data_IF_322219168245
#
_entry.id   IF_322219168245
#
_cell.length_a   1.000
_cell.length_b   1.000
_cell.length_c   1.000
_cell.angle_alpha   90.00
_cell.angle_beta   90.00
_cell.angle_gamma   90.00
#
_symmetry.space_group_name_H-M   'P 1'
#
loop_
_entity.id
_entity.type
_entity.pdbx_description
1 polymer ?
#
# COMPACT_ATOMS: atom_id res chain seq x y z
N UNK A 1 -56.38 -37.24 14.01
CA UNK A 1 -54.94 -37.89 14.17
C UNK A 1 -54.04 -37.17 12.79
N UNK A 2 -53.50 -36.31 12.44
CA UNK A 2 -52.75 -36.12 11.83
C UNK A 2 -51.30 -35.99 11.35
N UNK A 3 -50.84 -37.15 10.80
CA UNK A 3 -49.85 -38.11 10.94
C UNK A 3 -48.53 -36.71 10.42
N UNK A 4 -47.19 -36.26 10.66
CA UNK A 4 -46.25 -35.88 10.72
C UNK A 4 -45.41 -36.09 9.24
N UNK A 5 -45.26 -35.22 8.42
CA UNK A 5 -44.93 -35.44 7.19
C UNK A 5 -43.56 -36.46 6.95
N UNK A 6 -43.24 -37.41 6.47
CA UNK A 6 -41.60 -38.12 7.01
C UNK A 6 -40.49 -37.55 6.17
N UNK A 7 -39.93 -36.45 6.63
CA UNK A 7 -39.04 -36.28 5.80
C UNK A 7 -37.67 -37.20 5.72
N UNK A 8 -37.74 -37.78 4.48
CA UNK A 8 -36.74 -38.75 4.49
C UNK A 8 -35.21 -37.90 3.90
N UNK A 9 -34.22 -38.56 5.32
CA UNK A 9 -33.02 -37.41 4.56
C UNK A 9 -32.65 -37.49 3.36
N UNK A 10 -32.11 -36.61 2.77
CA UNK A 10 -31.78 -36.23 1.29
C UNK A 10 -30.27 -37.07 1.23
N UNK A 11 -30.31 -38.15 0.42
CA UNK A 11 -29.00 -38.60 0.18
C UNK A 11 -27.91 -38.08 -0.13
N UNK A 12 -26.28 -38.58 0.55
CA UNK A 12 -25.11 -37.05 -0.14
C UNK A 12 -25.08 -37.14 -1.25
N UNK A 13 -25.72 -37.77 -2.81
CA UNK A 13 -26.02 -37.78 -3.93
C UNK A 13 -26.96 -36.74 -4.15
N UNK A 14 -27.48 -36.69 -4.07
CA UNK A 14 -28.88 -36.06 -4.48
C UNK A 14 -28.41 -34.24 -3.35
N UNK A 15 -27.92 -34.48 -2.62
CA UNK A 15 -27.44 -33.18 -2.22
C UNK A 15 -26.30 -32.51 -3.04
N UNK A 16 -25.35 -33.55 -3.24
CA UNK A 16 -24.32 -33.12 -4.54
C UNK A 16 -25.04 -32.49 -6.01
N UNK A 17 -26.04 -33.62 -5.57
CA UNK A 17 -26.53 -33.02 -7.65
C UNK A 17 -27.30 -31.46 -7.88
N UNK A 18 -27.86 -31.98 -6.36
CA UNK A 18 -28.81 -29.99 -6.25
C UNK A 18 -27.56 -28.91 -6.26
N UNK A 19 -26.62 -28.97 -5.61
CA UNK A 19 -25.68 -27.55 -5.22
C UNK A 19 -25.02 -27.92 -6.44
N UNK A 20 -24.60 -28.95 -7.28
CA UNK A 20 -24.22 -28.89 -8.46
C UNK A 20 -24.65 -28.06 -9.57
N UNK A 21 -26.27 -28.38 -9.48
CA UNK A 21 -26.86 -27.78 -10.42
C UNK A 21 -27.42 -26.09 -10.16
N UNK A 22 -27.33 -25.83 -8.98
CA UNK A 22 -27.23 -24.31 -8.59
C UNK A 22 -25.85 -23.86 -9.28
N UNK A 23 -24.48 -24.65 -9.18
CA UNK A 23 -23.28 -24.06 -9.33
C UNK A 23 -23.46 -23.39 -11.01
N UNK A 24 -23.89 -24.13 -11.66
CA UNK A 24 -23.96 -23.99 -13.25
C UNK A 24 -24.74 -22.80 -13.39
N UNK A 25 -26.01 -22.41 -13.09
CA UNK A 25 -26.37 -21.69 -12.91
C UNK A 25 -25.94 -19.70 -12.21
N UNK A 26 -25.01 -20.07 -11.59
CA UNK A 26 -24.37 -18.79 -11.05
C UNK A 26 -23.46 -18.51 -12.02
N UNK A 27 -22.41 -19.22 -12.57
CA UNK A 27 -21.27 -18.90 -12.91
C UNK A 27 -22.10 -18.20 -14.18
N UNK A 28 -23.22 -18.90 -14.94
CA UNK A 28 -23.53 -18.10 -16.21
C UNK A 28 -24.19 -16.85 -15.57
N UNK A 29 -25.06 -16.25 -14.81
CA UNK A 29 -25.33 -15.20 -14.46
C UNK A 29 -23.74 -14.29 -14.18
N UNK A 30 -22.98 -14.78 -13.83
CA UNK A 30 -21.50 -14.22 -13.46
C UNK A 30 -21.11 -13.94 -14.89
N UNK A 31 -20.73 -14.92 -15.74
CA UNK A 31 -20.17 -14.74 -17.02
C UNK A 31 -21.25 -13.57 -17.69
N UNK A 32 -22.32 -13.60 -17.48
CA UNK A 32 -23.71 -12.51 -18.23
C UNK A 32 -23.36 -11.32 -17.84
N UNK A 33 -23.09 -11.10 -16.25
CA UNK A 33 -23.23 -9.83 -15.65
C UNK A 33 -21.27 -9.26 -16.66
N UNK A 34 -20.42 -10.17 -16.52
CA UNK A 34 -18.95 -10.25 -16.98
C UNK A 34 -19.63 -9.35 -18.23
N UNK A 35 -19.73 -10.13 -19.64
CA UNK A 35 -20.38 -9.91 -20.78
C UNK A 35 -20.63 -8.46 -20.98
N UNK A 36 -21.59 -8.05 -20.27
CA UNK A 36 -22.41 -6.84 -19.75
C UNK A 36 -21.45 -5.59 -19.29
N UNK A 37 -21.03 -5.99 -18.78
CA UNK A 37 -19.34 -4.88 -18.28
C UNK A 37 -18.82 -4.56 -19.28
N UNK A 38 -18.13 -6.18 -20.22
CA UNK A 38 -17.12 -5.64 -20.86
C UNK A 38 -17.53 -4.89 -21.99
N UNK A 39 -18.67 -4.83 -22.66
CA UNK A 39 -19.29 -3.97 -23.33
C UNK A 39 -19.52 -2.48 -23.12
N UNK A 40 -19.95 -2.14 -21.76
CA UNK A 40 -19.79 -1.09 -21.28
C UNK A 40 -18.25 -0.69 -21.06
N UNK A 41 -17.04 -1.02 -20.68
CA UNK A 41 -16.08 -1.11 -20.57
C UNK A 41 -15.37 -0.41 -21.97
N UNK A 42 -15.92 -1.24 -23.03
CA UNK A 42 -15.59 -0.96 -24.55
C UNK A 42 -15.96 0.57 -25.14
N UNK A 43 -17.34 0.89 -24.83
CA UNK A 43 -18.00 2.18 -24.76
C UNK A 43 -17.29 3.11 -24.32
N UNK A 44 -16.49 2.98 -23.25
CA UNK A 44 -15.71 4.12 -22.62
C UNK A 44 -14.05 3.88 -23.01
N UNK A 45 -13.71 4.69 -22.87
CA UNK A 45 -11.76 5.40 -24.00
C UNK A 45 -11.06 5.11 -22.37
N UNK A 46 -11.44 3.72 -21.72
CA UNK A 46 -10.36 3.75 -20.32
C UNK A 46 -8.91 3.49 -20.11
N UNK A 47 -8.62 3.46 -21.37
CA UNK A 47 -7.27 3.85 -21.81
C UNK A 47 -6.47 4.88 -21.13
N UNK A 48 -7.62 6.23 -21.75
CA UNK A 48 -7.55 7.56 -21.63
C UNK A 48 -7.46 7.78 -20.09
N UNK A 49 -8.51 7.16 -19.19
CA UNK A 49 -8.83 7.60 -18.37
C UNK A 49 -7.87 6.48 -17.09
N UNK A 50 -7.55 5.75 -17.70
CA UNK A 50 -6.06 4.98 -16.65
C UNK A 50 -4.92 5.61 -17.02
N UNK A 51 -4.60 6.31 -18.01
CA UNK A 51 -3.01 7.15 -17.87
C UNK A 51 -3.57 8.78 -17.35
N UNK A 52 -4.69 8.90 -17.58
CA UNK A 52 -4.66 10.67 -17.23
C UNK A 52 -4.84 10.57 -15.95
N UNK A 53 -5.36 9.19 -15.08
CA UNK A 53 -5.31 9.42 -13.36
C UNK A 53 -3.91 8.83 -13.03
N UNK A 54 -3.23 8.48 -13.75
CA UNK A 54 -1.48 7.70 -13.39
C UNK A 54 -1.29 9.29 -13.47
N UNK A 55 -1.19 10.22 -14.43
CA UNK A 55 -0.70 11.27 -14.50
C UNK A 55 -1.02 12.31 -13.48
N UNK A 56 -2.10 11.88 -13.20
CA UNK A 56 -2.59 13.09 -11.89
C UNK A 56 -1.91 12.64 -10.38
N UNK A 57 -2.15 11.33 -10.16
CA UNK A 57 -1.08 10.60 -9.11
C UNK A 57 0.35 11.13 -8.78
N UNK A 58 0.82 11.10 -10.09
CA UNK A 58 2.35 11.59 -10.41
C UNK A 58 2.77 12.81 -9.69
N UNK A 59 1.72 13.96 -10.35
CA UNK A 59 1.79 15.08 -10.06
C UNK A 59 1.22 15.25 -8.80
N UNK A 60 -0.33 14.81 -7.93
CA UNK A 60 0.17 14.90 -6.69
C UNK A 60 1.23 14.54 -5.59
N UNK A 61 1.73 13.14 -6.03
CA UNK A 61 2.91 13.49 -5.04
C UNK A 61 3.81 14.26 -5.45
N UNK A 62 4.33 14.16 -6.14
CA UNK A 62 5.45 15.32 -7.14
C UNK A 62 4.99 16.98 -6.15
N UNK A 63 3.82 17.29 -6.51
CA UNK A 63 3.40 18.34 -5.73
C UNK A 63 3.73 18.32 -3.96
N UNK A 64 3.14 17.18 -3.49
CA UNK A 64 3.24 16.69 -2.30
C UNK A 64 4.90 16.83 -1.67
N UNK A 65 5.78 16.37 -2.29
CA UNK A 65 7.20 16.30 -1.87
C UNK A 65 8.02 17.51 -2.28
N UNK A 66 6.83 18.55 -2.96
CA UNK A 66 7.40 19.84 -3.45
C UNK A 66 6.94 20.61 -2.07
N UNK A 67 5.94 20.65 -1.35
CA UNK A 67 5.19 21.10 -0.35
C UNK A 67 6.35 20.69 0.64
N UNK A 68 6.94 19.72 1.61
CA UNK A 68 7.68 19.16 1.93
C UNK A 68 8.82 19.66 1.93
N UNK A 69 9.12 20.17 0.76
CA UNK A 69 10.68 20.23 0.50
C UNK A 69 10.71 21.99 0.63
N UNK A 70 9.45 22.86 1.13
CA UNK A 70 9.35 24.37 0.64
C UNK A 70 9.09 24.67 2.51
N UNK A 71 9.03 23.78 3.64
CA UNK A 71 8.99 24.22 4.76
C UNK A 71 7.17 23.59 5.10
N UNK A 72 6.84 22.83 5.48
CA UNK A 72 5.55 22.36 5.86
C UNK A 72 5.27 22.91 7.07
N UNK A 73 3.88 23.57 7.47
CA UNK A 73 3.27 23.82 8.28
C UNK A 73 4.44 25.06 9.24
N UNK A 74 5.13 25.51 7.85
CA UNK A 74 6.44 26.69 8.90
C UNK A 74 7.64 26.11 9.57
N UNK A 75 7.10 24.83 10.37
CA UNK A 75 8.36 23.86 10.71
C UNK A 75 9.69 24.30 9.79
N UNK A 76 10.32 25.04 10.11
CA UNK A 76 12.14 25.30 9.61
C UNK A 76 12.76 23.69 10.04
N UNK A 77 12.68 23.33 8.99
CA UNK A 77 13.31 22.14 8.76
C UNK A 77 14.64 22.14 8.42
N UNK A 78 15.60 21.21 8.77
CA UNK A 78 16.97 20.83 8.33
C UNK A 78 17.16 20.91 6.20
N UNK A 79 17.38 22.03 5.54
CA UNK A 79 17.32 22.26 4.43
C UNK A 79 17.86 21.19 3.83
N UNK A 80 19.42 20.61 4.08
CA UNK A 80 19.82 19.51 3.38
C UNK A 80 19.10 18.40 3.52
N UNK A 81 18.60 17.93 4.36
CA UNK A 81 18.37 16.47 4.33
C UNK A 81 16.80 16.92 3.91
N UNK A 82 16.27 17.85 4.16
CA UNK A 82 14.72 17.88 3.30
C UNK A 82 14.98 17.79 1.53
N UNK A 83 16.13 18.55 1.13
CA UNK A 83 16.86 18.39 -0.18
C UNK A 83 16.92 17.00 -0.66
N UNK A 84 17.93 15.92 -0.09
CA UNK A 84 18.03 14.89 0.14
C UNK A 84 17.17 13.89 -0.27
N UNK A 85 16.05 13.65 0.75
CA UNK A 85 15.02 13.31 1.08
C UNK A 85 14.21 13.37 0.08
N UNK A 86 13.80 14.81 -0.66
CA UNK A 86 13.06 14.81 -1.74
C UNK A 86 13.37 14.63 -3.53
N UNK A 87 14.90 14.58 -3.21
CA UNK A 87 15.76 14.31 -4.81
C UNK A 87 15.36 12.64 -4.13
N UNK A 88 15.80 11.98 -3.69
CA UNK A 88 15.62 10.68 -3.32
C UNK A 88 14.43 10.05 -3.36
N UNK A 89 12.92 10.13 -3.10
CA UNK A 89 11.83 10.02 -3.25
C UNK A 89 11.46 10.56 -4.83
N UNK A 90 11.69 11.61 -4.88
CA UNK A 90 11.06 12.07 -6.91
C UNK A 90 12.15 11.42 -7.94
N UNK A 91 13.75 10.54 -7.31
CA UNK A 91 14.10 10.09 -8.62
C UNK A 91 13.27 8.69 -8.32
N UNK A 92 12.81 7.81 -7.13
CA UNK A 92 12.09 6.79 -7.17
C UNK A 92 10.79 6.71 -7.97
N UNK A 93 9.93 8.40 -7.95
CA UNK A 93 8.75 8.19 -8.86
C UNK A 93 9.20 8.06 -10.30
N UNK A 94 10.13 8.75 -10.78
CA UNK A 94 10.80 8.74 -12.17
C UNK A 94 10.99 7.26 -12.31
N UNK A 95 12.06 6.29 -11.30
CA UNK A 95 11.94 5.11 -11.43
C UNK A 95 10.68 4.36 -11.42
N UNK A 96 9.76 4.53 -11.19
CA UNK A 96 8.24 4.05 -10.89
C UNK A 96 7.43 4.28 -12.20
N UNK A 97 7.22 5.60 -12.54
CA UNK A 97 6.74 5.98 -14.11
C UNK A 97 7.34 5.41 -15.24
N UNK A 98 8.55 4.78 -15.27
CA UNK A 98 9.62 4.43 -16.14
C UNK A 98 9.15 2.80 -16.36
N UNK A 99 8.87 2.28 -14.98
CA UNK A 99 8.39 0.70 -14.70
C UNK A 99 6.57 0.97 -15.43
N UNK A 100 6.17 1.69 -14.92
CA UNK A 100 4.41 1.39 -15.31
C UNK A 100 4.42 2.16 -16.83
N UNK A 101 5.73 2.47 -17.77
CA UNK A 101 5.18 3.03 -18.69
C UNK A 101 5.50 1.67 -19.47
N UNK A 102 6.56 0.91 -19.27
CA UNK A 102 7.04 -0.67 -19.66
C UNK A 102 6.12 -1.38 -19.66
N UNK A 103 5.68 -1.33 -18.48
CA UNK A 103 4.23 -2.51 -18.25
C UNK A 103 2.94 -2.20 -19.14
N UNK A 104 2.87 -1.00 -19.39
CA UNK A 104 1.82 -0.45 -19.75
C UNK A 104 1.61 -0.56 -21.28
N UNK A 105 0.81 -1.54 -22.01
CA UNK A 105 0.64 -1.85 -23.35
C UNK A 105 -0.62 -1.97 -23.68
N UNK A 106 -1.15 -1.90 -24.74
CA UNK A 106 -2.26 -1.91 -25.26
C UNK A 106 -2.48 -3.50 -25.09
N UNK A 107 -1.81 -4.31 -25.10
CA UNK A 107 -2.09 -5.73 -24.61
C UNK A 107 -2.77 -6.06 -23.47
N UNK A 108 -2.06 -5.30 -22.17
CA UNK A 108 -2.38 -5.74 -20.70
C UNK A 108 -3.60 -4.73 -20.78
N UNK A 109 -4.05 -3.76 -21.39
CA UNK A 109 -5.55 -2.80 -21.37
C UNK A 109 -6.57 -4.01 -21.98
N UNK A 110 -6.27 -4.37 -23.00
CA UNK A 110 -6.99 -5.46 -23.89
C UNK A 110 -7.59 -6.85 -22.89
N UNK A 111 -6.42 -7.30 -22.38
CA UNK A 111 -6.42 -8.36 -21.38
C UNK A 111 -7.58 -8.76 -20.43
N UNK A 112 -6.87 -6.78 -19.73
CA UNK A 112 -7.88 -6.72 -18.60
C UNK A 112 -9.24 -6.11 -19.47
N UNK A 113 -9.32 -5.69 -20.14
CA UNK A 113 -10.99 -5.70 -20.75
C UNK A 113 -11.62 -7.46 -21.28
N UNK A 114 -10.66 -8.56 -21.19
CA UNK A 114 -11.61 -9.32 -21.58
C UNK A 114 -11.23 -10.20 -21.06
N UNK A 115 -10.86 -9.74 -19.43
CA UNK A 115 -10.95 -10.45 -18.52
C UNK A 115 -12.65 -10.42 -17.47
N UNK A 116 -13.46 -9.97 -17.91
CA UNK A 116 -14.55 -9.94 -18.00
C UNK A 116 -15.55 -10.58 -18.47
N UNK A 117 -14.84 -11.85 -19.79
CA UNK A 117 -15.78 -12.28 -20.43
C UNK A 117 -15.68 -14.29 -19.34
N UNK A 118 -15.00 -13.88 -18.52
CA UNK A 118 -14.77 -15.27 -17.78
C UNK A 118 -15.75 -14.98 -16.41
N UNK A 119 -16.04 -13.60 -16.15
CA UNK A 119 -17.20 -13.15 -15.01
C UNK A 119 -16.99 -11.67 -14.42
N UNK A 120 -18.01 -11.07 -13.76
CA UNK A 120 -17.89 -9.89 -13.07
C UNK A 120 -16.99 -9.91 -12.03
N UNK A 121 -16.97 -11.19 -11.38
CA UNK A 121 -15.75 -11.67 -10.24
C UNK A 121 -14.73 -11.37 -10.80
N UNK A 122 -14.19 -12.07 -11.59
CA UNK A 122 -12.75 -11.96 -12.11
C UNK A 122 -12.17 -10.52 -12.75
N UNK A 123 -13.39 -9.76 -13.42
CA UNK A 123 -12.80 -8.43 -13.68
C UNK A 123 -12.88 -7.51 -12.15
N UNK A 124 -13.44 -7.87 -11.30
CA UNK A 124 -12.95 -6.97 -9.95
C UNK A 124 -12.03 -7.78 -9.29
N UNK A 125 -11.52 -8.58 -9.65
CA UNK A 125 -10.39 -9.47 -9.09
C UNK A 125 -9.29 -8.46 -9.88
N UNK A 126 -9.39 -8.56 -11.42
CA UNK A 126 -8.10 -7.83 -12.20
C UNK A 126 -8.15 -6.93 -11.85
N UNK A 127 -9.22 -5.56 -11.49
CA UNK A 127 -9.41 -4.08 -11.07
C UNK A 127 -8.35 -4.02 -9.54
N UNK A 128 -7.89 -5.17 -8.91
CA UNK A 128 -7.60 -5.43 -7.93
C UNK A 128 -6.28 -5.57 -8.23
N UNK A 129 -5.70 -6.13 -8.98
CA UNK A 129 -4.77 -6.66 -9.27
C UNK A 129 -3.63 -5.29 -9.83
N UNK A 130 -4.40 -4.89 -10.55
CA UNK A 130 -4.28 -3.33 -11.45
C UNK A 130 -3.65 -2.15 -10.26
N UNK A 131 -4.92 -2.31 -9.49
CA UNK A 131 -4.71 -0.75 -8.49
C UNK A 131 -3.48 -1.29 -7.11
N UNK A 132 -3.12 -2.93 -6.93
CA UNK A 132 -2.08 -3.20 -6.17
C UNK A 132 -0.60 -3.21 -7.21
N UNK A 133 -0.98 -3.30 -8.48
CA UNK A 133 0.31 -3.18 -9.05
C UNK A 133 0.52 -1.52 -9.14
N UNK A 134 -0.25 -0.64 -9.24
CA UNK A 134 -0.11 0.92 -9.53
C UNK A 134 0.78 1.46 -8.31
N UNK A 135 -0.06 1.06 -7.10
CA UNK A 135 0.16 1.80 -5.38
C UNK A 135 1.40 1.28 -4.97
N UNK A 136 2.15 0.01 -5.74
CA UNK A 136 2.90 -0.69 -5.34
C UNK A 136 4.11 0.47 -4.72
N UNK A 137 4.36 1.71 -5.55
CA UNK A 137 5.45 2.76 -5.06
C UNK A 137 5.40 3.25 -4.08
N UNK A 138 3.89 3.51 -3.15
CA UNK A 138 3.31 4.13 -2.09
C UNK A 138 3.59 3.63 -0.81
N UNK A 139 3.67 1.99 -1.44
CA UNK A 139 3.77 1.09 -0.17
C UNK A 139 5.40 1.13 0.13
N UNK A 140 6.06 1.33 -0.76
CA UNK A 140 7.81 1.51 -0.66
C UNK A 140 8.27 2.66 -0.45
N UNK A 141 7.55 3.71 -0.64
CA UNK A 141 7.25 5.07 0.06
C UNK A 141 7.47 5.10 2.01
N UNK A 142 6.45 4.42 2.24
CA UNK A 142 6.20 3.94 3.46
C UNK A 142 7.21 2.95 4.23
N UNK A 143 7.60 2.00 3.61
CA UNK A 143 8.36 1.23 4.26
C UNK A 143 10.33 2.07 4.79
N UNK A 144 10.44 2.56 3.08
CA UNK A 144 11.61 3.60 3.59
C UNK A 144 11.17 4.27 4.59
N UNK A 145 10.32 5.17 5.13
CA UNK A 145 10.19 6.36 5.49
C UNK A 145 10.07 5.95 6.92
N UNK A 146 9.53 4.84 7.32
CA UNK A 146 9.27 3.94 8.36
C UNK A 146 10.46 3.18 9.08
N UNK A 147 11.69 2.71 8.19
CA UNK A 147 12.92 2.41 8.11
C UNK A 147 13.90 3.57 8.63
N UNK A 148 13.90 4.92 7.69
CA UNK A 148 14.31 5.77 8.13
C UNK A 148 13.95 5.92 9.51
N UNK A 149 12.90 6.71 10.07
CA UNK A 149 12.01 7.05 11.31
C UNK A 149 12.82 6.12 12.48
N UNK A 150 12.58 4.78 12.31
CA UNK A 150 13.26 3.92 12.96
C UNK A 150 14.30 3.75 13.28
N UNK A 151 15.35 3.80 12.35
CA UNK A 151 16.70 4.08 12.51
C UNK A 151 17.33 5.16 13.15
N UNK A 152 16.60 6.65 12.64
CA UNK A 152 16.53 7.98 13.26
C UNK A 152 16.28 7.79 15.17
N UNK A 153 15.69 7.15 15.68
CA UNK A 153 15.08 6.94 16.85
C UNK A 153 15.75 5.77 17.50
N UNK A 154 16.41 4.79 16.88
CA UNK A 154 17.48 3.92 17.66
C UNK A 154 18.62 4.78 17.51
N UNK A 155 19.07 5.35 16.46
CA UNK A 155 19.99 6.08 16.74
C UNK A 155 20.36 7.17 18.06
N UNK A 156 19.41 7.64 17.92
CA UNK A 156 18.84 8.75 19.19
C UNK A 156 18.68 8.49 20.44
N UNK A 157 18.24 7.02 20.77
CA UNK A 157 18.37 6.37 22.18
C UNK A 157 19.39 5.89 22.13
N UNK A 158 20.36 5.80 20.71
CA UNK A 158 21.80 5.42 21.81
C UNK A 158 22.86 6.34 21.98
N UNK A 159 22.27 7.28 20.94
CA UNK A 159 23.16 8.57 21.69
C UNK A 159 22.69 9.36 22.81
N UNK A 160 21.65 9.21 23.54
CA UNK A 160 21.56 9.70 24.80
C UNK A 160 21.79 8.63 25.67
N UNK A 161 22.12 7.50 25.54
CA UNK A 161 22.28 6.60 26.20
C UNK A 161 24.06 6.77 26.60
N UNK A 162 24.74 6.89 25.18
CA UNK A 162 26.27 7.58 25.45
C UNK A 162 26.10 8.25 25.80
N UNK A 163 25.33 9.50 25.40
CA UNK A 163 25.96 11.06 26.22
C UNK A 163 25.70 10.34 27.31
N UNK A 164 24.84 10.23 28.56
CA UNK A 164 24.78 9.86 29.93
C UNK A 164 25.69 8.58 30.19
N UNK A 165 26.32 8.52 29.96
CA UNK A 165 27.89 7.31 30.34
C UNK A 165 27.89 6.05 30.62
N UNK A 166 26.44 5.21 29.85
CA UNK A 166 25.50 4.09 29.91
C UNK A 166 25.73 3.30 28.52
N UNK A 167 26.37 2.45 28.45
CA UNK A 167 26.03 1.37 27.22
C UNK A 167 26.02 -0.01 27.37
N UNK A 168 24.85 -0.21 26.67
CA UNK A 168 24.50 -1.39 26.45
C UNK A 168 25.08 -2.93 25.88
N UNK A 169 25.05 -3.80 26.81
CA UNK A 169 26.39 -4.76 26.48
C UNK A 169 26.07 -5.79 26.05
N UNK A 170 25.78 -6.41 24.83
CA UNK A 170 24.65 -7.48 24.55
C UNK A 170 25.32 -8.64 24.82
N UNK A 171 26.70 -8.94 24.80
CA UNK A 171 27.64 -9.56 25.11
C UNK A 171 27.18 -10.51 26.77
N UNK A 172 26.98 -9.80 27.43
CA UNK A 172 26.71 -9.44 29.05
C UNK A 172 24.84 -9.01 29.64
N UNK A 173 24.14 -9.06 28.30
CA UNK A 173 22.95 -8.62 28.33
C UNK A 173 22.70 -7.40 29.28
N UNK A 174 23.66 -6.37 29.87
CA UNK A 174 23.56 -5.89 31.00
C UNK A 174 23.74 -4.25 30.28
N UNK A 175 23.83 -2.95 30.96
CA UNK A 175 23.90 -1.65 31.36
C UNK A 175 25.57 -1.43 31.57
N UNK A 176 26.14 -1.51 31.72
CA UNK A 176 27.73 -0.81 31.61
C UNK A 176 27.57 0.59 31.90
N UNK A 177 28.60 1.07 32.88
CA UNK A 177 28.88 2.55 33.10
C UNK A 177 30.39 2.93 31.81
N UNK A 178 30.40 3.70 31.14
CA UNK A 178 31.67 4.18 30.51
C UNK A 178 31.86 5.63 30.99
N UNK A 179 33.17 5.56 31.40
CA UNK A 179 34.31 6.50 31.43
C UNK A 179 34.59 7.38 30.28
N UNK A 180 34.12 8.50 29.77
CA UNK A 180 34.14 9.35 28.66
C UNK A 180 34.92 10.56 28.56
N UNK A 181 35.55 10.56 27.50
CA UNK A 181 36.79 11.26 26.80
C UNK A 181 36.24 12.87 27.06
N UNK A 182 36.82 13.91 27.05
CA UNK A 182 36.29 15.27 26.86
C UNK A 182 35.92 15.00 25.61
N UNK A 183 36.78 15.11 25.08
CA UNK A 183 36.34 15.13 23.10
C UNK A 183 35.33 14.34 22.80
N UNK A 184 35.21 12.79 23.21
CA UNK A 184 33.92 11.58 22.78
C UNK A 184 32.47 12.55 23.27
N UNK A 185 32.85 13.15 24.46
CA UNK A 185 31.26 13.99 24.95
C UNK A 185 30.95 15.11 23.91
N UNK A 186 31.95 15.87 23.63
CA UNK A 186 31.91 16.80 22.19
C UNK A 186 31.15 16.09 20.98
N UNK A 187 31.75 15.11 20.52
CA UNK A 187 31.50 14.67 19.21
C UNK A 187 30.13 13.60 19.60
N UNK A 188 29.31 13.43 20.79
CA UNK A 188 28.42 12.81 21.12
C UNK A 188 27.47 13.91 21.14
N UNK A 189 27.98 15.22 21.24
CA UNK A 189 26.99 16.44 21.78
C UNK A 189 26.74 16.69 20.04
N UNK A 190 27.79 16.82 19.13
CA UNK A 190 27.69 17.01 17.96
C UNK A 190 26.57 16.65 17.25
N UNK A 191 27.02 15.18 17.26
CA UNK A 191 26.13 14.33 16.42
C UNK A 191 24.50 13.93 17.26
N UNK A 192 23.96 14.00 18.46
CA UNK A 192 22.97 14.69 19.28
C UNK A 192 22.19 15.62 18.57
N UNK A 193 22.71 16.64 18.54
CA UNK A 193 22.51 17.67 18.36
C UNK A 193 21.84 17.76 16.99
N UNK A 194 22.76 16.98 15.47
CA UNK A 194 22.56 16.66 14.52
C UNK A 194 20.95 16.34 13.67
N UNK A 195 21.33 15.09 15.52
CA UNK A 195 19.84 14.14 15.07
C UNK A 195 18.65 14.62 15.09
N UNK A 196 18.78 15.57 16.56
CA UNK A 196 17.53 16.12 16.58
C UNK A 196 16.79 17.05 15.36
N UNK A 197 17.73 17.81 14.87
CA UNK A 197 17.45 18.67 14.14
C UNK A 197 16.97 17.98 12.96
N UNK A 198 17.38 16.76 12.99
CA UNK A 198 16.82 15.38 11.24
C UNK A 198 15.52 15.00 11.53
N UNK A 199 15.33 14.58 13.05
CA UNK A 199 14.16 14.30 13.33
C UNK A 199 12.81 14.70 13.26
N UNK A 200 12.20 16.21 13.34
CA UNK A 200 10.83 16.52 12.68
C UNK A 200 11.06 16.38 11.15
N UNK A 201 11.98 16.31 10.25
CA UNK A 201 11.88 16.34 9.15
C UNK A 201 11.55 14.80 8.24
N UNK A 202 12.22 14.13 9.30
CA UNK A 202 12.34 12.41 8.94
C UNK A 202 10.26 12.12 9.22
N UNK A 203 10.07 13.02 10.68
CA UNK A 203 8.72 12.52 11.11
C UNK A 203 7.90 12.50 10.37
N UNK A 204 7.73 14.00 9.66
CA UNK A 204 6.77 14.54 8.41
C UNK A 204 6.88 13.81 7.25
N UNK A 205 7.99 13.23 7.05
CA UNK A 205 7.81 12.02 5.59
C UNK A 205 7.29 10.95 6.09
N UNK A 206 7.43 10.49 6.96
CA UNK A 206 7.35 9.39 7.98
C UNK A 206 5.49 9.75 8.03
N UNK A 207 4.81 10.87 8.63
CA UNK A 207 3.56 10.83 8.19
C UNK A 207 2.53 10.76 7.12
N UNK A 208 3.35 11.67 5.92
CA UNK A 208 2.84 11.97 4.97
C UNK A 208 2.77 10.62 4.06
N UNK A 209 3.96 9.67 4.22
CA UNK A 209 3.50 8.56 3.48
C UNK A 209 2.97 7.62 4.31
N UNK A 210 2.75 7.93 5.40
CA UNK A 210 1.74 6.22 5.99
C UNK A 210 0.42 6.91 5.77
N UNK A 211 -0.27 7.92 6.04
CA UNK A 211 -1.28 8.29 5.60
C UNK A 211 -1.67 8.13 3.88
N UNK A 212 -0.71 8.43 2.98
CA UNK A 212 -0.97 7.55 2.13
C UNK A 212 -0.96 6.04 1.87
N UNK A 213 -0.47 5.22 2.53
CA UNK A 213 -0.43 3.90 2.56
C UNK A 213 -1.49 3.39 3.11
N UNK A 214 -2.10 4.44 4.46
CA UNK A 214 -3.51 3.95 5.36
C UNK A 214 -4.48 4.09 3.93
N UNK A 215 -4.35 5.12 3.26
CA UNK A 215 -5.62 5.86 2.03
C UNK A 215 -5.37 4.77 1.28
N UNK A 216 -4.37 4.29 0.53
CA UNK A 216 -4.75 3.04 -0.38
C UNK A 216 -5.22 1.52 0.39
N UNK A 217 -4.33 1.40 1.24
CA UNK A 217 -5.02 0.15 2.05
C UNK A 217 -6.53 0.12 2.66
N UNK A 218 -6.93 1.30 2.48
CA UNK A 218 -8.83 1.62 2.71
C UNK A 218 -9.48 1.50 1.58
N UNK A 219 -8.85 1.40 0.46
CA UNK A 219 -9.24 1.57 -1.23
C UNK A 219 -9.41 0.07 -1.24
N UNK A 220 -7.93 -0.65 -1.42
CA UNK A 220 -7.64 -1.82 -1.15
C UNK A 220 -9.11 -3.32 -0.44
N UNK A 221 -9.22 -2.47 0.64
CA UNK A 221 -10.12 -2.85 1.51
C UNK A 221 -11.29 -2.72 1.24
N UNK A 222 -11.85 -1.84 0.60
CA UNK A 222 -13.35 -1.61 -0.20
C UNK A 222 -13.02 -2.28 -0.98
N UNK A 223 -12.44 -2.90 -2.25
CA UNK A 223 -12.23 -3.33 -3.45
C UNK A 223 -12.08 -5.04 -3.08
N UNK A 224 -11.88 -5.79 -2.33
CA UNK A 224 -11.85 -6.59 -1.55
C UNK A 224 -13.34 -6.90 -0.66
N UNK A 225 -13.73 -6.08 0.04
CA UNK A 225 -15.18 -6.12 0.35
C UNK A 225 -16.19 -6.26 -0.24
N UNK A 226 -15.76 -5.39 -1.43
CA UNK A 226 -17.22 -4.95 -3.10
C UNK A 226 -16.80 -6.79 -3.67
N UNK A 227 -15.66 -7.40 -3.74
CA UNK A 227 -15.58 -8.98 -4.56
C UNK A 227 -16.20 -10.06 -3.48
N UNK A 228 -16.15 -9.64 -2.24
CA UNK A 228 -17.06 -10.77 -1.67
C UNK A 228 -18.47 -10.56 -1.88
N UNK A 229 -19.08 -9.25 -1.22
CA UNK A 229 -20.24 -8.92 -1.80
C UNK A 229 -20.56 -10.01 -2.75
N UNK A 230 -20.01 -9.63 -4.01
CA UNK A 230 -20.53 -9.76 -5.37
C UNK A 230 -20.81 -11.39 -5.01
N UNK A 231 -19.63 -12.42 -4.62
CA UNK A 231 -19.40 -13.20 -4.40
C UNK A 231 -20.25 -14.23 -3.91
N UNK A 232 -20.46 -13.61 -2.70
CA UNK A 232 -21.48 -13.87 -1.66
C UNK A 232 -23.18 -13.75 -2.09
N UNK A 233 -23.18 -12.84 -2.75
CA UNK A 233 -24.75 -12.26 -3.91
C UNK A 233 -25.15 -13.69 -4.73
N UNK A 234 -23.70 -13.65 -5.71
CA UNK A 234 -24.25 -15.34 -6.50
C UNK A 234 -23.46 -16.10 -5.87
N UNK A 235 -23.72 -16.69 -4.87
CA UNK A 235 -23.67 -18.29 -4.29
C UNK A 235 -25.19 -18.30 -3.75
N UNK A 236 -25.95 -17.07 -3.19
CA UNK A 236 -27.39 -17.64 -2.93
C UNK A 236 -28.34 -17.57 -3.90
#
# INVERSE_FOLDING_TARGET
>A
MGGWPSCTPLTYVQLKRKFEHGRWTVWFVDSLLGVASVYLLLLVPADVWVWTGLQHMIQLLEGTIGWIRKNPVGLKMNHHVSESLAQFFSYHIFLWQTFVSAVYSKCVITAFRFSGILGVSTLIASVIDVVNLFTLHILCFHIYASRLAVLSFKALISLLRFFCGVKYNPLRKRVDSVSLDSRQLFLATLFLTILIFLLPTIGVYFLVFSTLHYAVYCLRFLLHSTLDGVNAVLTY
#
